data_IF_152243530397
#
_entry.id   IF_152243530397
#
_cell.length_a   1.000
_cell.length_b   1.000
_cell.length_c   1.000
_cell.angle_alpha   90.00
_cell.angle_beta   90.00
_cell.angle_gamma   90.00
#
_symmetry.space_group_name_H-M   'P 1'
#
loop_
_entity.id
_entity.type
_entity.pdbx_description
1 polymer ?
#
# COMPACT_ATOMS: atom_id res chain seq x y z
N UNK A 1 42.71 -61.90 -27.35
CA UNK A 1 40.79 -62.10 -27.74
C UNK A 1 40.28 -63.67 -27.61
N UNK A 2 40.05 -63.81 -26.16
CA UNK A 2 39.61 -65.33 -25.63
C UNK A 2 38.00 -65.22 -25.99
N UNK A 3 37.74 -66.27 -26.77
CA UNK A 3 36.19 -66.57 -27.27
C UNK A 3 36.21 -68.24 -26.15
N UNK A 4 35.60 -68.11 -25.55
CA UNK A 4 34.81 -69.45 -24.75
C UNK A 4 33.39 -69.03 -24.26
N UNK A 5 32.08 -69.74 -24.02
CA UNK A 5 31.56 -70.97 -24.30
C UNK A 5 30.18 -71.03 -24.61
N UNK A 6 29.87 -72.46 -24.83
CA UNK A 6 28.30 -72.65 -25.63
C UNK A 6 27.72 -72.64 -24.08
N UNK A 7 26.07 -73.19 -24.47
CA UNK A 7 25.03 -74.06 -24.04
C UNK A 7 24.66 -74.19 -22.66
N UNK A 8 23.27 -73.55 -22.48
CA UNK A 8 22.37 -74.60 -22.20
C UNK A 8 21.72 -75.77 -21.37
N UNK A 9 20.59 -75.43 -20.51
CA UNK A 9 20.05 -76.24 -19.81
C UNK A 9 18.80 -75.86 -19.09
N UNK A 10 17.80 -75.58 -19.78
CA UNK A 10 16.56 -76.29 -19.35
C UNK A 10 15.73 -77.06 -17.99
N UNK A 11 14.61 -76.64 -18.02
CA UNK A 11 13.70 -77.16 -17.38
C UNK A 11 13.11 -76.72 -16.34
N UNK A 12 11.11 -76.57 -16.48
CA UNK A 12 10.50 -76.14 -15.90
C UNK A 12 10.19 -77.10 -14.14
N UNK A 13 9.76 -75.64 -13.50
CA UNK A 13 8.63 -76.98 -12.77
C UNK A 13 8.15 -75.42 -11.19
N UNK A 14 6.99 -74.98 -10.90
CA UNK A 14 6.25 -74.78 -10.35
C UNK A 14 6.93 -74.25 -9.11
N UNK A 15 6.16 -73.16 -8.47
CA UNK A 15 5.70 -72.72 -7.47
C UNK A 15 4.52 -71.51 -7.78
N UNK A 16 3.51 -71.76 -7.34
CA UNK A 16 2.10 -70.27 -7.17
C UNK A 16 2.30 -69.85 -6.22
N UNK A 17 2.31 -68.55 -6.34
CA UNK A 17 2.03 -67.65 -5.14
C UNK A 17 1.09 -66.66 -5.71
N UNK A 18 -0.08 -67.00 -5.26
CA UNK A 18 -0.97 -65.82 -4.81
C UNK A 18 -0.48 -64.83 -3.61
N UNK A 19 -0.32 -63.43 -3.27
CA UNK A 19 -0.55 -63.03 -2.52
C UNK A 19 -0.66 -61.52 -3.03
N UNK A 20 -2.50 -61.10 -2.88
CA UNK A 20 -2.60 -59.99 -2.75
C UNK A 20 -2.12 -58.31 -3.25
N UNK A 21 -2.49 -57.48 -4.20
CA UNK A 21 -2.40 -56.36 -4.33
C UNK A 21 -3.19 -55.58 -3.78
N UNK A 22 -2.51 -55.07 -2.55
CA UNK A 22 -3.29 -53.68 -2.12
C UNK A 22 -2.94 -52.72 -3.32
N UNK A 23 -4.35 -52.33 -3.49
CA UNK A 23 -4.26 -51.36 -4.19
C UNK A 23 -4.71 -50.60 -3.08
N UNK A 24 -3.31 -49.56 -2.38
CA UNK A 24 -3.76 -48.01 -1.93
C UNK A 24 -3.76 -47.45 -2.51
N UNK A 25 -5.47 -47.10 -2.82
CA UNK A 25 -5.91 -45.50 -3.01
C UNK A 25 -5.81 -44.66 -2.45
N UNK A 26 -4.28 -43.58 -2.17
CA UNK A 26 -4.15 -42.52 -1.34
C UNK A 26 -5.03 -41.66 -1.92
N UNK A 27 -6.38 -41.39 -1.11
CA UNK A 27 -7.12 -40.05 -1.32
C UNK A 27 -5.69 -39.14 -1.25
N UNK A 28 -5.51 -38.49 -1.46
CA UNK A 28 -4.88 -37.29 -1.89
C UNK A 28 -5.84 -35.98 -1.05
N UNK A 29 -5.37 -35.72 0.27
CA UNK A 29 -6.84 -35.01 0.17
C UNK A 29 -7.14 -33.65 -0.63
N UNK A 30 -7.74 -33.31 -1.58
CA UNK A 30 -8.77 -32.36 -2.30
C UNK A 30 -8.18 -30.84 -1.01
N UNK A 31 -7.13 -30.08 -1.30
CA UNK A 31 -7.06 -29.19 -0.60
C UNK A 31 -7.82 -27.92 -1.51
N UNK A 32 -9.47 -27.97 -0.98
CA UNK A 32 -10.26 -27.09 -1.55
C UNK A 32 -10.18 -26.06 0.12
N UNK A 33 -9.83 -25.03 0.09
CA UNK A 33 -9.32 -24.10 0.95
C UNK A 33 -11.04 -23.83 0.74
N UNK A 34 -11.85 -23.80 1.31
CA UNK A 34 -13.28 -23.02 1.15
C UNK A 34 -12.91 -21.73 0.88
N UNK A 35 -13.78 -21.17 0.09
CA UNK A 35 -13.59 -19.84 -0.25
C UNK A 35 -14.08 -18.94 0.96
N UNK A 36 -14.58 -19.74 2.15
CA UNK A 36 -15.53 -19.23 3.08
C UNK A 36 -14.08 -18.79 3.92
N UNK A 37 -12.84 -19.33 3.93
CA UNK A 37 -11.60 -19.26 4.74
C UNK A 37 -10.38 -18.15 3.92
N UNK A 38 -10.83 -17.28 3.00
CA UNK A 38 -9.78 -16.81 1.88
C UNK A 38 -9.77 -15.41 2.43
N UNK A 39 -11.25 -15.13 3.24
CA UNK A 39 -11.66 -13.44 3.29
C UNK A 39 -10.89 -12.75 4.94
N UNK A 40 -10.96 -14.52 5.54
CA UNK A 40 -10.55 -14.30 6.73
C UNK A 40 -9.56 -14.13 7.43
N UNK A 41 -8.18 -14.60 6.50
CA UNK A 41 -7.24 -13.89 6.80
C UNK A 41 -6.53 -12.93 7.79
N UNK A 42 -6.10 -12.64 8.87
CA UNK A 42 -5.70 -11.56 9.47
C UNK A 42 -4.26 -11.50 9.69
N UNK A 43 -3.87 -9.81 9.68
CA UNK A 43 -2.20 -9.68 10.46
C UNK A 43 -2.12 -10.08 11.36
N UNK A 44 -0.93 -11.06 11.81
CA UNK A 44 -0.36 -10.51 13.00
C UNK A 44 0.80 -9.48 13.57
N UNK A 45 0.48 -9.42 14.82
CA UNK A 45 1.55 -8.99 15.35
C UNK A 45 3.20 -9.39 15.10
N UNK A 46 3.28 -10.55 15.02
CA UNK A 46 4.88 -11.13 14.73
C UNK A 46 5.10 -10.86 13.41
N UNK A 47 4.61 -9.85 12.42
CA UNK A 47 4.38 -9.82 11.03
C UNK A 47 4.88 -8.12 11.05
N UNK A 48 4.96 -7.44 11.84
CA UNK A 48 5.22 -6.27 12.01
C UNK A 48 6.87 -5.53 12.35
N UNK A 49 7.21 -4.48 11.48
CA UNK A 49 8.24 -4.48 11.23
C UNK A 49 8.70 -3.76 12.65
N UNK A 50 9.85 -3.58 13.05
CA UNK A 50 10.20 -3.19 14.40
C UNK A 50 9.96 -1.86 14.13
N UNK A 51 10.74 -1.12 13.15
CA UNK A 51 10.64 0.60 13.13
C UNK A 51 9.53 1.27 12.85
N UNK A 52 8.65 0.77 13.05
CA UNK A 52 6.78 0.95 13.01
C UNK A 52 6.30 0.78 14.22
N UNK A 53 6.63 -0.02 15.10
CA UNK A 53 6.32 -0.48 16.59
C UNK A 53 6.90 0.68 17.34
N UNK A 54 8.06 1.17 17.04
CA UNK A 54 8.91 2.72 17.50
C UNK A 54 8.47 3.44 17.20
N UNK A 55 7.70 4.01 15.93
CA UNK A 55 7.11 4.74 15.43
C UNK A 55 5.52 4.86 16.70
N UNK A 56 5.12 4.15 16.09
CA UNK A 56 3.81 4.03 17.25
C UNK A 56 4.10 3.98 18.66
N UNK A 57 5.02 3.69 19.53
CA UNK A 57 4.77 4.04 20.94
C UNK A 57 5.76 5.02 20.88
N UNK A 58 6.24 6.13 19.97
CA UNK A 58 6.48 7.51 20.26
C UNK A 58 5.54 8.25 19.96
N UNK A 59 4.27 8.30 19.66
CA UNK A 59 3.12 8.94 19.42
C UNK A 59 3.03 10.18 18.54
N UNK A 60 1.65 10.71 18.27
CA UNK A 60 1.23 11.97 17.40
C UNK A 60 2.43 13.12 18.34
N UNK A 61 2.89 13.90 17.42
CA UNK A 61 3.50 15.28 17.57
C UNK A 61 3.29 16.12 18.25
N UNK A 62 1.48 16.43 17.44
CA UNK A 62 0.61 17.67 17.55
C UNK A 62 -1.05 17.13 18.17
N UNK A 63 -1.01 16.29 17.97
CA UNK A 63 -2.57 16.10 17.92
C UNK A 63 -2.54 14.98 19.27
N UNK A 64 -3.60 15.01 19.70
CA UNK A 64 -4.07 13.80 21.19
C UNK A 64 -3.83 12.60 20.34
N UNK A 65 -3.12 11.49 21.05
CA UNK A 65 -3.12 10.12 20.63
C UNK A 65 -4.34 9.36 20.58
N UNK A 66 -5.43 9.86 21.71
CA UNK A 66 -6.79 9.27 22.06
C UNK A 66 -7.67 10.05 20.98
N UNK A 67 -7.36 10.76 19.76
CA UNK A 67 -8.38 11.54 18.86
C UNK A 67 -8.66 10.96 18.12
N UNK A 68 -10.70 10.48 18.37
CA UNK A 68 -11.11 9.52 17.39
C UNK A 68 -11.52 10.30 15.98
N UNK A 69 -10.53 9.39 14.91
CA UNK A 69 -10.98 10.06 13.89
C UNK A 69 -12.38 9.58 13.03
N UNK A 70 -12.98 8.66 13.65
CA UNK A 70 -14.21 8.02 13.06
C UNK A 70 -13.98 7.62 11.96
N UNK A 71 -13.42 6.68 11.99
CA UNK A 71 -13.06 6.32 10.57
C UNK A 71 -13.77 4.74 9.94
N UNK A 72 -14.29 4.72 8.89
CA UNK A 72 -15.46 3.95 8.20
C UNK A 72 -14.81 1.92 8.68
N UNK A 73 -15.77 1.51 9.23
CA UNK A 73 -15.43 0.07 9.29
C UNK A 73 -14.73 -0.55 8.57
N UNK A 74 -13.45 -1.46 9.16
CA UNK A 74 -13.02 -2.23 8.27
C UNK A 74 -14.27 -3.61 6.95
N UNK A 75 -14.03 -3.59 6.37
CA UNK A 75 -14.58 -4.01 5.16
C UNK A 75 -15.02 -5.53 5.58
N UNK A 76 -16.86 -6.36 5.90
CA UNK A 76 -17.04 -7.47 5.49
C UNK A 76 -16.29 -8.56 4.73
N UNK A 77 -16.39 -9.98 5.26
CA UNK A 77 -16.09 -10.63 3.85
C UNK A 77 -15.99 -10.54 2.81
N UNK A 78 -17.93 -10.44 2.98
CA UNK A 78 -18.52 -10.75 1.35
C UNK A 78 -17.48 -9.22 0.82
N UNK A 79 -17.70 -7.69 1.23
CA UNK A 79 -17.17 -6.85 0.37
C UNK A 79 -15.48 -7.16 0.37
N UNK A 80 -14.96 -7.84 1.29
CA UNK A 80 -13.40 -8.16 0.71
C UNK A 80 -13.61 -9.00 -0.17
N UNK A 81 -14.22 -10.18 -0.47
CA UNK A 81 -14.45 -10.65 -1.82
C UNK A 81 -14.62 -9.99 -2.64
N UNK A 82 -15.69 -9.17 -2.82
CA UNK A 82 -15.59 -8.18 -4.16
C UNK A 82 -14.54 -7.48 -4.76
N UNK A 83 -14.05 -6.94 -3.68
CA UNK A 83 -13.10 -5.90 -3.84
C UNK A 83 -11.57 -6.93 -4.56
N UNK A 84 -11.18 -8.06 -4.26
CA UNK A 84 -10.61 -9.09 -4.56
C UNK A 84 -10.72 -9.17 -6.23
N UNK A 85 -12.19 -9.37 -6.34
CA UNK A 85 -12.38 -9.28 -7.79
C UNK A 85 -12.48 -8.32 -8.70
N UNK A 86 -12.45 -7.44 -7.58
CA UNK A 86 -12.41 -5.96 -8.54
C UNK A 86 -10.68 -5.73 -9.13
N UNK A 87 -9.86 -5.86 -7.73
CA UNK A 87 -8.52 -6.12 -7.95
C UNK A 87 -7.75 -6.86 -9.59
N UNK A 88 -8.27 -8.03 -9.28
CA UNK A 88 -7.94 -8.79 -10.46
C UNK A 88 -8.54 -8.38 -11.56
N UNK A 89 -9.41 -7.84 -12.17
CA UNK A 89 -10.03 -6.93 -12.93
C UNK A 89 -8.61 -5.94 -13.09
N UNK A 90 -8.44 -4.60 -12.53
CA UNK A 90 -7.87 -3.40 -12.41
C UNK A 90 -6.02 -3.85 -12.52
N UNK A 91 -6.02 -5.33 -12.16
CA UNK A 91 -4.49 -5.34 -12.20
C UNK A 91 -3.92 -6.14 -13.56
N UNK A 92 -4.76 -6.76 -14.08
CA UNK A 92 -4.91 -7.43 -15.80
C UNK A 92 -4.80 -6.00 -16.77
N UNK A 93 -5.81 -5.25 -16.73
CA UNK A 93 -6.28 -4.02 -17.19
C UNK A 93 -4.92 -3.14 -17.17
N UNK A 94 -4.61 -2.64 -16.05
CA UNK A 94 -3.36 -1.78 -16.01
C UNK A 94 -1.96 -1.75 -15.33
N UNK A 95 -1.47 -2.82 -15.26
CA UNK A 95 -0.04 -2.71 -15.06
C UNK A 95 0.84 -3.32 -15.95
N UNK A 96 0.44 -2.40 -17.04
CA UNK A 96 1.75 -2.01 -17.98
C UNK A 96 3.00 -1.57 -17.58
N UNK A 97 4.14 -1.60 -18.43
CA UNK A 97 5.46 -0.96 -17.97
C UNK A 97 5.48 0.21 -17.73
N UNK A 98 4.79 0.97 -18.10
CA UNK A 98 4.86 2.68 -17.53
C UNK A 98 4.15 2.66 -16.24
N UNK A 99 2.97 1.87 -15.93
CA UNK A 99 2.44 2.02 -14.44
C UNK A 99 3.04 1.20 -13.85
N UNK A 100 4.06 0.63 -13.95
CA UNK A 100 4.39 -0.24 -12.77
C UNK A 100 6.12 0.06 -12.58
N UNK A 101 6.55 1.09 -13.36
CA UNK A 101 7.58 2.33 -13.46
C UNK A 101 7.25 3.26 -12.62
N UNK A 102 5.91 4.00 -12.63
CA UNK A 102 5.24 4.63 -11.64
C UNK A 102 5.40 4.58 -10.12
N UNK A 103 4.48 3.16 -10.09
CA UNK A 103 4.05 2.65 -9.35
C UNK A 103 5.96 2.15 -8.12
N UNK A 104 6.74 2.01 -8.67
CA UNK A 104 7.85 1.59 -7.94
C UNK A 104 8.71 2.67 -7.50
N UNK A 105 8.90 3.91 -8.37
CA UNK A 105 8.78 5.27 -8.13
C UNK A 105 8.66 5.94 -6.36
N UNK A 106 7.08 5.69 -6.68
CA UNK A 106 6.16 6.03 -5.92
C UNK A 106 6.64 5.50 -4.92
N UNK A 107 6.56 4.05 -4.27
CA UNK A 107 7.23 3.16 -3.31
C UNK A 107 8.08 3.64 -3.10
N UNK A 108 9.13 4.00 -3.25
CA UNK A 108 10.84 4.73 -2.91
C UNK A 108 11.28 5.65 -2.70
N UNK A 109 9.75 6.99 -2.94
CA UNK A 109 9.87 8.13 -2.46
C UNK A 109 8.54 8.78 -1.30
N UNK A 110 9.19 9.34 -0.57
CA UNK A 110 8.75 10.03 0.72
C UNK A 110 7.60 11.28 0.09
N UNK A 111 5.97 11.51 0.71
CA UNK A 111 5.03 11.94 0.07
C UNK A 111 5.71 13.41 -0.30
N UNK A 112 6.14 14.02 0.62
CA UNK A 112 6.46 15.23 0.33
C UNK A 112 6.96 15.28 -0.88
N UNK A 113 8.23 14.65 -0.89
CA UNK A 113 9.33 14.31 -1.99
C UNK A 113 8.28 14.59 -3.41
N UNK A 114 7.45 13.07 -3.18
CA UNK A 114 6.73 12.95 -4.31
C UNK A 114 6.10 14.15 -4.89
N UNK A 115 5.29 15.09 -3.80
CA UNK A 115 4.28 16.48 -4.21
C UNK A 115 5.75 17.41 -5.05
N UNK A 116 6.49 17.25 -4.67
CA UNK A 116 7.86 18.41 -5.66
C UNK A 116 8.22 17.91 -6.77
N UNK A 117 8.34 16.56 -6.94
CA UNK A 117 8.25 15.50 -8.28
C UNK A 117 7.34 15.25 -9.41
N UNK A 118 6.14 15.88 -8.54
CA UNK A 118 5.26 16.11 -9.31
C UNK A 118 5.47 17.67 -9.82
N UNK A 119 6.42 18.46 -9.00
CA UNK A 119 5.99 20.12 -9.67
C UNK A 119 5.28 20.78 -8.63
N UNK A 120 4.75 20.27 -7.88
CA UNK A 120 3.35 20.86 -7.02
C UNK A 120 3.75 21.78 -5.71
N UNK A 121 5.46 21.32 -5.16
CA UNK A 121 6.08 22.59 -4.16
C UNK A 121 7.52 22.51 -4.88
N UNK A 122 7.91 23.90 -4.70
CA UNK A 122 9.31 24.22 -4.40
C UNK A 122 10.02 23.32 -3.90
N UNK A 123 11.04 23.37 -4.44
CA UNK A 123 12.66 22.67 -3.24
C UNK A 123 12.34 23.15 -2.30
N UNK A 124 13.25 22.29 -1.29
CA UNK A 124 13.49 22.44 0.26
C UNK A 124 13.80 24.07 0.89
N UNK A 125 15.19 24.32 -0.36
CA UNK A 125 15.83 25.17 -0.09
C UNK A 125 14.97 26.22 -0.35
N UNK A 126 14.65 26.51 -1.02
CA UNK A 126 13.05 27.39 -1.60
C UNK A 126 12.36 27.55 -0.65
N UNK A 127 11.72 26.79 0.28
CA UNK A 127 10.30 26.70 0.89
C UNK A 127 10.47 26.00 2.48
N UNK A 128 11.54 26.04 3.57
CA UNK A 128 12.13 25.28 4.18
C UNK A 128 10.33 25.20 5.36
N UNK A 129 10.04 26.59 5.51
CA UNK A 129 8.52 26.60 6.16
C UNK A 129 7.53 25.56 5.94
N UNK A 130 7.61 25.63 4.59
CA UNK A 130 6.29 24.49 3.95
C UNK A 130 6.58 23.30 3.81
N UNK A 131 8.02 23.05 3.49
CA UNK A 131 8.18 21.51 3.92
C UNK A 131 8.30 20.73 5.31
N UNK A 132 8.63 22.00 6.46
CA UNK A 132 8.51 21.42 8.03
C UNK A 132 6.65 21.57 8.30
N UNK A 133 5.98 22.62 7.43
CA UNK A 133 4.58 22.01 7.52
C UNK A 133 3.79 20.50 7.24
N UNK A 134 4.48 20.50 5.92
CA UNK A 134 3.81 19.20 5.00
C UNK A 134 4.48 18.13 5.68
N UNK A 135 5.85 18.16 6.51
CA UNK A 135 6.40 16.77 7.53
C UNK A 135 5.86 16.73 8.65
N UNK A 136 5.41 17.42 9.55
CA UNK A 136 4.53 17.53 10.81
C UNK A 136 3.48 16.72 10.27
N UNK A 137 2.46 17.44 9.03
CA UNK A 137 0.83 16.63 8.40
C UNK A 137 1.77 15.67 8.07
N UNK A 138 2.38 15.02 7.48
CA UNK A 138 2.78 13.32 7.08
C UNK A 138 2.74 12.75 7.80
N UNK A 139 3.44 13.21 9.12
CA UNK A 139 4.22 12.03 10.47
C UNK A 139 2.77 11.95 11.29
N UNK A 140 1.89 13.26 11.48
CA UNK A 140 0.97 12.93 12.12
C UNK A 140 -0.31 12.06 11.35
N UNK A 141 -0.60 12.26 9.98
CA UNK A 141 -0.91 11.00 9.30
C UNK A 141 -1.03 9.32 9.31
N UNK A 142 0.64 9.69 8.99
CA UNK A 142 1.58 8.42 9.05
C UNK A 142 0.99 7.70 11.10
N UNK A 143 1.14 8.33 11.73
CA UNK A 143 1.06 7.63 13.13
C UNK A 143 -0.33 7.33 13.55
N UNK A 144 -1.46 8.43 13.02
CA UNK A 144 -3.29 7.65 13.33
C UNK A 144 -3.04 6.31 12.31
N UNK A 145 -2.55 6.74 11.19
CA UNK A 145 -2.46 5.14 10.02
C UNK A 145 -2.20 3.88 10.74
N UNK A 146 -1.04 4.25 11.36
CA UNK A 146 -0.45 3.18 11.80
C UNK A 146 -0.95 2.74 12.74
N UNK A 147 -1.94 3.75 13.82
CA UNK A 147 -2.56 3.15 15.35
C UNK A 147 -4.01 2.43 14.40
N UNK A 148 -4.63 2.69 13.58
CA UNK A 148 -5.82 2.17 12.96
C UNK A 148 -5.48 0.74 12.42
N UNK A 149 -4.01 0.53 11.54
CA UNK A 149 -3.81 -1.01 11.12
C UNK A 149 -3.73 -1.78 12.25
N UNK A 150 -3.11 -0.78 13.51
CA UNK A 150 -3.04 -2.07 14.76
C UNK A 150 -4.68 -2.54 15.38
N UNK A 151 -5.17 -1.53 15.15
CA UNK A 151 -6.47 -1.92 15.76
C UNK A 151 -7.41 -3.00 14.42
N UNK A 152 -7.43 -2.33 13.44
CA UNK A 152 -7.82 -3.52 12.03
C UNK A 152 -7.36 -4.62 11.86
N UNK A 153 -5.79 -5.34 12.11
CA UNK A 153 -5.05 -6.13 11.36
C UNK A 153 -5.56 -6.85 10.53
N UNK A 154 -6.08 -5.63 9.48
CA UNK A 154 -6.15 -6.56 7.73
C UNK A 154 -5.63 -7.01 7.15
N UNK A 155 -5.33 -8.14 6.81
CA UNK A 155 -4.59 -8.90 5.67
C UNK A 155 -4.80 -8.04 4.55
N UNK A 156 -3.70 -7.90 3.45
CA UNK A 156 -3.31 -7.29 2.23
C UNK A 156 -4.33 -8.35 1.16
N UNK A 157 -4.55 -7.40 -0.17
CA UNK A 157 -4.83 -8.36 -0.97
C UNK A 157 -3.84 -9.84 -1.40
N UNK A 158 -3.08 -10.17 -1.13
CA UNK A 158 -1.51 -10.80 -2.05
C UNK A 158 -1.56 -11.58 -0.71
N UNK A 159 -2.26 -11.59 0.35
CA UNK A 159 -1.45 -12.75 1.78
C UNK A 159 -3.55 -13.35 1.79
N UNK A 160 -4.42 -12.64 1.28
CA UNK A 160 -5.43 -13.43 0.79
C UNK A 160 -5.95 -14.22 -0.51
N UNK A 161 -5.47 -13.49 -1.15
CA UNK A 161 -5.21 -14.29 -3.03
C UNK A 161 -3.74 -13.62 -3.61
N UNK A 162 -2.86 -15.11 -2.92
CA UNK A 162 -1.33 -14.52 -3.56
C UNK A 162 -1.50 -14.92 -5.26
N UNK A 163 -2.39 -15.18 -5.81
CA UNK A 163 -2.63 -15.46 -7.26
C UNK A 163 -2.33 -14.25 -8.44
N UNK A 164 -3.24 -12.78 -7.08
CA UNK A 164 -2.95 -11.09 -7.65
C UNK A 164 -1.41 -10.89 -7.53
N UNK A 165 -0.70 -11.00 -6.91
CA UNK A 165 0.71 -10.92 -7.21
C UNK A 165 0.82 -9.10 -6.71
N UNK A 166 2.14 -8.82 -6.28
CA UNK A 166 2.60 -7.45 -6.17
C UNK A 166 3.40 -7.19 -7.32
N UNK A 167 3.38 -5.85 -7.20
CA UNK A 167 4.11 -4.93 -8.02
C UNK A 167 5.57 -4.39 -7.38
N UNK A 168 5.55 -4.30 -5.96
CA UNK A 168 6.25 -3.79 -5.07
C UNK A 168 6.31 -4.74 -3.45
N UNK A 169 7.39 -4.56 -3.08
CA UNK A 169 7.52 -5.48 -1.78
C UNK A 169 5.98 -5.25 -0.90
N UNK A 170 5.89 -6.45 -0.52
CA UNK A 170 4.32 -6.18 0.67
C UNK A 170 4.84 -5.63 2.01
N UNK A 171 4.36 -4.56 2.57
CA UNK A 171 4.97 -3.44 3.64
C UNK A 171 4.48 -4.48 4.76
N UNK A 172 5.33 -4.36 5.81
CA UNK A 172 5.34 -5.41 7.07
C UNK A 172 3.92 -4.59 8.46
N UNK A 173 3.13 -4.06 7.70
CA UNK A 173 1.93 -3.94 8.36
C UNK A 173 0.86 -3.82 8.03
N UNK A 174 -0.73 -3.98 9.06
CA UNK A 174 -1.74 -4.18 8.11
C UNK A 174 -2.23 -2.99 7.16
N UNK A 175 -3.29 -3.63 6.21
CA UNK A 175 -4.00 -3.03 4.97
C UNK A 175 -4.42 -1.42 5.20
N UNK A 176 -5.67 -1.78 6.80
CA UNK A 176 -6.74 -0.59 6.42
C UNK A 176 -6.16 0.02 7.46
N UNK A 177 -6.22 1.38 7.20
CA UNK A 177 -6.67 2.60 6.10
C UNK A 177 -4.93 2.20 5.14
N UNK A 178 -5.20 2.45 4.29
CA UNK A 178 -3.76 2.93 2.98
C UNK A 178 -3.48 4.22 3.95
N UNK A 179 -1.84 3.96 4.26
CA UNK A 179 -1.05 4.56 4.50
C UNK A 179 -0.75 6.18 3.30
N UNK A 180 0.03 5.75 2.63
CA UNK A 180 0.17 5.75 1.28
C UNK A 180 -1.36 7.46 0.93
N UNK A 181 -2.45 6.83 1.01
CA UNK A 181 -3.43 7.43 0.57
C UNK A 181 -3.45 8.52 1.72
N UNK A 182 -3.85 8.30 2.85
CA UNK A 182 -3.98 9.18 4.15
C UNK A 182 -2.44 10.36 3.86
N UNK A 183 -1.17 9.82 3.67
CA UNK A 183 -0.23 10.92 4.18
C UNK A 183 -0.52 11.69 2.41
N UNK A 184 -0.64 11.28 1.31
CA UNK A 184 -0.57 12.45 -0.06
C UNK A 184 -2.18 13.27 -0.24
N UNK A 185 -3.40 12.34 0.76
CA UNK A 185 -4.54 13.30 0.78
C UNK A 185 -4.05 14.48 1.68
N UNK A 186 -3.54 13.91 2.67
CA UNK A 186 -3.60 15.11 3.81
C UNK A 186 -2.33 16.24 3.70
N UNK A 187 -1.28 16.01 2.90
CA UNK A 187 -0.71 16.92 1.81
C UNK A 187 -1.22 17.66 0.90
N UNK A 188 -1.76 17.18 0.12
CA UNK A 188 -3.41 17.88 -0.46
C UNK A 188 -4.22 18.87 -0.13
N UNK A 189 -4.48 18.30 0.77
CA UNK A 189 -5.49 19.28 1.91
C UNK A 189 -4.67 20.57 2.51
N UNK A 190 -3.47 20.27 2.98
CA UNK A 190 -2.98 21.48 3.42
C UNK A 190 -2.81 22.33 1.97
N UNK A 191 -2.18 21.83 1.28
CA UNK A 191 -1.83 22.76 -0.19
C UNK A 191 -3.19 23.01 -0.62
N UNK A 192 -4.30 22.91 -0.30
CA UNK A 192 -5.57 23.28 -1.21
C UNK A 192 -5.87 24.03 -0.08
N UNK A 193 -5.73 24.43 1.38
CA UNK A 193 -5.83 25.48 2.65
C UNK A 193 -4.79 26.69 1.93
N UNK A 194 -3.82 26.39 1.09
CA UNK A 194 -3.04 27.66 1.22
C UNK A 194 -3.54 27.98 -0.38
N UNK A 195 -3.67 27.42 -1.92
CA UNK A 195 -4.40 27.48 -2.68
C UNK A 195 -5.08 26.75 -3.13
N UNK A 196 -6.83 27.14 -3.07
CA UNK A 196 -8.02 27.04 -3.26
C UNK A 196 -8.32 26.34 -5.01
N UNK A 197 -7.69 27.43 -5.76
CA UNK A 197 -8.10 26.89 -7.04
C UNK A 197 -7.46 25.65 -7.60
N UNK A 198 -5.98 25.30 -6.75
CA UNK A 198 -5.25 24.29 -6.94
C UNK A 198 -5.54 23.23 -6.31
N UNK A 199 -6.88 22.99 -5.91
CA UNK A 199 -7.65 21.74 -5.24
C UNK A 199 -7.83 20.32 -6.08
N UNK A 200 -8.48 20.50 -7.22
CA UNK A 200 -8.86 19.19 -8.37
C UNK A 200 -7.40 19.10 -8.63
N UNK A 201 -6.31 19.94 -8.84
CA UNK A 201 -5.12 19.07 -9.16
C UNK A 201 -4.23 18.57 -8.13
N UNK A 202 -3.98 18.62 -6.96
CA UNK A 202 -3.17 18.26 -5.46
C UNK A 202 -4.59 16.76 -5.19
N UNK A 203 -5.81 17.19 -5.76
CA UNK A 203 -6.73 16.10 -5.17
C UNK A 203 -6.42 14.62 -6.55
N UNK A 204 -6.56 15.15 -7.48
CA UNK A 204 -6.06 14.56 -8.69
C UNK A 204 -4.53 13.83 -8.53
N UNK A 205 -3.52 14.17 -8.08
CA UNK A 205 -1.76 13.25 -7.53
C UNK A 205 -2.51 12.73 -6.72
N UNK A 206 -3.02 13.08 -5.34
CA UNK A 206 -3.06 12.26 -4.17
C UNK A 206 -4.02 10.86 -4.54
N UNK A 207 -5.16 11.20 -5.59
CA UNK A 207 -6.23 9.83 -5.91
C UNK A 207 -5.49 9.27 -6.70
N UNK A 208 -4.39 9.55 -7.95
CA UNK A 208 -3.60 8.51 -8.56
C UNK A 208 -2.32 8.20 -7.85
N UNK A 209 -1.98 8.33 -7.27
CA UNK A 209 -0.85 7.96 -6.46
C UNK A 209 -1.61 6.66 -5.22
N UNK A 210 -2.78 7.20 -4.63
CA UNK A 210 -3.72 6.06 -3.87
C UNK A 210 -3.84 4.73 -4.61
N UNK A 211 -4.53 5.37 -5.86
CA UNK A 211 -5.08 4.07 -6.87
C UNK A 211 -4.15 3.44 -7.50
N UNK A 212 -2.97 3.44 -7.60
CA UNK A 212 -2.02 3.07 -7.50
C UNK A 212 -1.62 1.94 -6.79
N UNK A 213 -1.66 1.93 -5.36
CA UNK A 213 -1.75 1.23 -4.68
C UNK A 213 -2.10 0.14 -4.59
N UNK A 214 -3.66 0.35 -5.20
CA UNK A 214 -4.67 -0.89 -5.53
C UNK A 214 -4.03 -1.62 -6.41
N UNK A 215 -3.42 -0.95 -7.71
CA UNK A 215 -2.76 -1.54 -8.89
C UNK A 215 -1.55 -2.63 -8.55
N UNK A 216 -0.87 -1.64 -7.37
CA UNK A 216 0.53 -2.45 -7.06
C UNK A 216 -0.16 -3.66 -6.42
N UNK A 217 -1.32 -4.21 -5.94
CA UNK A 217 -1.95 -5.07 -5.48
C UNK A 217 -1.52 -5.31 -3.86
N UNK A 218 -0.86 -3.71 -3.41
CA UNK A 218 -0.90 -3.82 -1.87
C UNK A 218 -2.17 -3.67 -0.62
N UNK A 219 -2.72 -2.62 -1.63
CA UNK A 219 -4.27 -1.96 -0.88
C UNK A 219 -5.64 -2.68 -1.67
N UNK A 220 -6.72 -2.37 -0.99
CA UNK A 220 -8.08 -2.31 -1.56
C UNK A 220 -8.77 -1.11 -1.75
N UNK A 221 -9.43 -1.19 -2.45
CA UNK A 221 -9.97 0.35 -2.81
C UNK A 221 -10.64 1.32 -1.43
N UNK A 222 -11.35 0.33 -0.71
CA UNK A 222 -11.95 0.53 1.02
C UNK A 222 -10.84 1.01 1.94
N UNK A 223 -9.65 0.96 1.60
CA UNK A 223 -8.16 0.99 2.18
C UNK A 223 -8.15 2.04 2.25
N UNK A 224 -7.89 2.82 0.66
CA UNK A 224 -7.80 3.96 -0.03
C UNK A 224 -9.14 4.91 0.34
N UNK A 225 -9.99 4.72 0.40
CA UNK A 225 -11.11 5.79 0.87
C UNK A 225 -11.22 5.91 2.34
N UNK A 226 -10.91 4.78 3.22
CA UNK A 226 -10.32 4.54 4.33
C UNK A 226 -8.95 6.01 4.72
N UNK A 227 -8.21 5.94 3.92
CA UNK A 227 -6.94 6.99 4.01
C UNK A 227 -7.45 8.07 3.57
N UNK A 228 -7.94 8.47 2.74
CA UNK A 228 -8.56 9.65 2.07
C UNK A 228 -9.35 10.47 3.32
N UNK A 229 -10.23 9.81 3.84
CA UNK A 229 -11.02 9.89 5.04
C UNK A 229 -10.17 9.84 6.07
N UNK A 230 -9.38 9.59 6.47
CA UNK A 230 -8.28 9.73 7.54
C UNK A 230 -7.37 11.18 7.11
N UNK A 231 -7.24 11.36 6.10
CA UNK A 231 -6.06 12.43 5.96
C UNK A 231 -7.38 13.73 5.85
N UNK A 232 -8.41 14.10 5.83
CA UNK A 232 -9.51 15.08 6.32
C UNK A 232 -9.56 15.53 7.58
N UNK A 233 -9.80 13.85 8.15
CA UNK A 233 -10.01 13.98 10.01
C UNK A 233 -8.84 14.78 10.72
N UNK A 234 -7.66 14.14 10.03
CA UNK A 234 -6.26 14.61 10.67
C UNK A 234 -6.09 15.88 10.30
N UNK A 235 -5.76 16.65 9.16
CA UNK A 235 -5.74 17.62 8.79
C UNK A 235 -6.97 18.95 9.20
N UNK A 236 -8.38 18.32 9.07
CA UNK A 236 -9.15 19.17 9.98
C UNK A 236 -8.97 19.33 11.20
N UNK A 237 -8.29 18.52 12.19
CA UNK A 237 -8.01 18.80 13.60
C UNK A 237 -6.67 19.56 14.08
N UNK A 238 -5.29 19.17 12.67
CA UNK A 238 -3.86 20.09 13.13
C UNK A 238 -4.90 21.55 12.63
N UNK A 239 -5.25 22.09 11.92
CA UNK A 239 -5.80 23.34 11.52
C UNK A 239 -5.94 23.87 12.40
N UNK A 240 -6.83 23.04 13.64
CA UNK A 240 -7.55 23.90 15.21
C UNK A 240 -6.30 24.11 16.20
N UNK A 241 -4.68 24.12 15.69
CA UNK A 241 -3.52 23.75 16.03
C UNK A 241 -2.91 25.44 16.17
N UNK A 242 -2.32 25.83 17.37
CA UNK A 242 -1.80 27.51 17.32
C UNK A 242 -0.50 27.16 16.88
N UNK A 243 0.18 26.17 16.97
CA UNK A 243 1.62 25.79 16.15
C UNK A 243 1.24 25.13 14.02
N UNK A 244 0.37 24.37 14.06
CA UNK A 244 -0.14 24.63 12.84
C UNK A 244 -0.20 26.11 11.86
N UNK A 245 -0.61 27.02 12.65
CA UNK A 245 -1.69 27.93 11.83
C UNK A 245 -0.31 29.07 11.99
N UNK A 246 0.85 28.89 12.57
CA UNK A 246 1.77 29.49 12.35
C UNK A 246 3.24 29.19 11.50
N UNK A 247 2.71 28.00 10.95
CA UNK A 247 3.12 27.30 10.24
C UNK A 247 2.39 27.63 8.23
N UNK A 248 1.55 27.43 8.86
CA UNK A 248 1.03 27.80 7.34
C UNK A 248 0.88 29.19 7.25
N UNK A 249 0.71 30.51 7.74
CA UNK A 249 0.97 31.28 7.90
C UNK A 249 2.20 31.88 7.27
N UNK A 250 3.67 31.29 7.40
CA UNK A 250 5.33 31.20 6.77
C UNK A 250 5.22 30.42 5.93
N UNK A 251 4.24 29.48 5.57
CA UNK A 251 4.34 28.47 4.15
C UNK A 251 3.52 29.07 3.01
N UNK A 252 2.32 29.84 3.12
CA UNK A 252 1.40 30.06 2.64
C UNK A 252 2.00 31.30 1.28
N UNK A 253 2.67 32.40 1.83
CA UNK A 253 3.47 33.05 0.42
C UNK A 253 4.42 32.36 -0.52
N UNK A 254 5.29 31.48 -0.16
CA UNK A 254 5.95 31.29 -0.90
C UNK A 254 5.46 30.17 -2.22
N UNK A 255 4.68 29.06 -1.26
CA UNK A 255 3.52 28.24 -2.32
C UNK A 255 2.64 28.81 -3.35
N UNK A 256 1.81 30.21 -3.00
CA UNK A 256 1.43 30.98 -3.53
C UNK A 256 1.82 31.42 -4.84
N UNK A 257 3.20 31.84 -4.62
CA UNK A 257 3.84 32.51 -5.28
C UNK A 257 4.58 31.35 -6.66
N UNK A 258 5.12 29.97 -6.21
CA UNK A 258 4.97 28.98 -6.93
C UNK A 258 4.07 28.67 -7.67
N UNK A 259 3.03 28.42 -6.87
CA UNK A 259 1.71 28.45 -8.35
C UNK A 259 1.39 29.43 -9.25
N UNK A 260 1.81 30.57 -8.83
CA UNK A 260 2.02 31.74 -9.44
C UNK A 260 2.57 32.16 -11.15
N UNK A 261 3.75 31.29 -10.24
CA UNK A 261 5.37 30.92 -11.39
C UNK A 261 4.54 29.56 -12.23
N UNK A 262 4.03 28.56 -12.03
CA UNK A 262 4.60 27.28 -12.85
C UNK A 262 2.79 26.79 -12.83
N UNK A 263 2.16 27.61 -12.08
CA UNK A 263 0.42 26.73 -12.54
C UNK A 263 0.45 25.52 -11.54
N UNK A 264 -1.29 25.39 -11.41
CA UNK A 264 -1.87 23.93 -10.81
C UNK A 264 -1.15 22.95 -10.99
N UNK A 265 -0.93 22.69 -12.65
CA UNK A 265 -1.06 21.20 -13.14
C UNK A 265 0.32 20.23 -12.66
N UNK A 266 0.17 19.41 -12.42
CA UNK A 266 0.96 18.37 -11.80
C UNK A 266 1.88 18.30 -13.40
N UNK A 267 3.38 18.05 -12.97
CA UNK A 267 4.53 18.16 -14.18
C UNK A 267 4.37 16.26 -14.25
N UNK A 268 4.66 16.01 -15.20
CA UNK A 268 5.47 14.05 -14.99
C UNK A 268 6.30 13.97 -14.36
N UNK A 269 6.49 13.12 -13.46
CA UNK A 269 7.63 12.99 -12.11
C UNK A 269 8.65 12.70 -13.21
N UNK A 270 9.90 13.61 -13.44
CA UNK A 270 10.69 13.31 -14.35
C UNK A 270 12.14 11.87 -13.87
N UNK A 271 11.45 10.59 -14.16
CA UNK A 271 12.63 9.76 -14.02
C UNK A 271 14.37 9.66 -13.66
N UNK A 272 14.06 11.50 -14.06
CA UNK A 272 15.92 11.52 -13.70
C UNK A 272 15.99 12.08 -12.58
N UNK A 273 15.26 12.54 -11.58
CA UNK A 273 15.60 13.19 -9.96
C UNK A 273 15.94 14.41 -9.98
N UNK A 274 15.65 14.97 -11.38
CA UNK A 274 17.22 16.14 -11.97
C UNK A 274 16.27 16.98 -11.96
N UNK A 275 16.71 17.93 -11.08
CA UNK A 275 15.60 19.98 -10.63
C UNK A 275 15.89 20.45 -12.20
N UNK A 276 14.80 21.14 -12.95
CA UNK A 276 14.73 22.27 -13.77
C UNK A 276 14.93 23.42 -13.39
#
# INVERSE_FOLDING_TARGET
MSICEKANRSDSRRRRLVACLFLVMSLAPSFGARASDEAEARFTEAMWGADLLLTLAAGPAVLPAGLDLGLPPVPSPQETRDELDRLQFVQTALRDEATRRLIAFEAETDAVSLLRDYGMIPAREAAPELWSLLEVTGTEAAWFTLRAKRESSRARPTQIRPSLGAVIPVPAHPSYPSGHAAQIYALAEVLGRIVPDCVPDYRRVAAGVAIRREIAGVHFPSDTRAGAHLAERVTSALFGRESVGGLLADAAPVQRAHVASYGCAPSAPDGTGGLR
#
